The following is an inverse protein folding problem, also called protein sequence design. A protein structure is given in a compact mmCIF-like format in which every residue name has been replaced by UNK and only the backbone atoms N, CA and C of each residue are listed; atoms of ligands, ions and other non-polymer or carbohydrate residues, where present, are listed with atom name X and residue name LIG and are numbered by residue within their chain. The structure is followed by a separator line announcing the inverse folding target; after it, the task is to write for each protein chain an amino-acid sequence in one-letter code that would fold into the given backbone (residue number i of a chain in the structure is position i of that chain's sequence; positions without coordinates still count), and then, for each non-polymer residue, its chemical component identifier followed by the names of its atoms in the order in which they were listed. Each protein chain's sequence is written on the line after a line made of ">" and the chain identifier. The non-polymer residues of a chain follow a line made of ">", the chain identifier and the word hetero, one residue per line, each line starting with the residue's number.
data_IF_562950383831
#
_entry.id   IF_562950383831
#
_cell.length_a   1.000
_cell.length_b   1.000
_cell.length_c   1.000
_cell.angle_alpha   90.00
_cell.angle_beta   90.00
_cell.angle_gamma   90.00
#
_symmetry.space_group_name_H-M   'P 1'
#
loop_
_entity.id
_entity.type
_entity.pdbx_description
1 polymer ?
#
# COMPACT_ATOMS: atom_id res chain seq x y z
N UNK A 1 -0.58 -2.74 -2.80
CA UNK A 1 -0.58 -1.55 -1.96
C UNK A 1 -1.22 -2.66 -0.96
N UNK A 2 -1.10 -2.97 0.69
CA UNK A 2 -1.99 -3.92 1.17
C UNK A 2 -2.92 -2.74 1.62
N UNK A 3 -3.96 -3.39 1.68
CA UNK A 3 -5.87 -2.62 1.88
C UNK A 3 -5.70 -1.97 3.06
N UNK A 4 -6.61 -1.08 3.60
CA UNK A 4 -6.59 -0.34 4.74
C UNK A 4 -7.98 -1.21 5.64
N UNK A 5 -6.98 -1.78 6.62
CA UNK A 5 -8.01 -2.25 7.83
C UNK A 5 -8.19 -1.18 8.84
N UNK A 6 -9.32 -0.65 9.43
CA UNK A 6 -10.05 -0.09 10.16
C UNK A 6 -9.39 -0.44 11.84
N UNK A 7 -9.69 -2.02 11.53
CA UNK A 7 -9.77 -2.65 12.88
C UNK A 7 -8.33 -3.07 13.47
N UNK A 8 -7.71 -3.00 12.56
CA UNK A 8 -5.95 -3.51 12.83
C UNK A 8 -5.61 -2.18 12.87
N UNK A 9 -5.75 -1.19 12.49
CA UNK A 9 -4.91 0.24 12.18
C UNK A 9 -3.94 -0.46 11.43
N UNK A 10 -3.99 -1.02 10.32
CA UNK A 10 -3.31 -1.36 9.14
C UNK A 10 -3.31 -1.20 7.82
N UNK A 11 -2.47 -1.23 6.85
CA UNK A 11 -2.40 -1.24 5.05
C UNK A 11 -2.70 0.41 5.20
N UNK A 12 -2.22 0.59 3.69
CA UNK A 12 -1.55 1.75 3.20
C UNK A 12 -2.62 2.73 1.97
N UNK A 13 -3.90 1.83 1.95
CA UNK A 13 -4.80 2.52 1.29
C UNK A 13 -5.79 1.27 0.85
N UNK A 14 -6.59 2.15 -0.75
CA UNK A 14 -7.65 1.26 -1.11
C UNK A 14 -7.16 0.34 -2.42
N UNK A 15 -7.73 -0.77 -2.76
CA UNK A 15 -6.98 -1.03 -3.99
C UNK A 15 -8.60 -1.81 -4.45
N UNK A 16 -9.03 -2.24 -5.67
CA UNK A 16 -10.10 -2.61 -6.42
C UNK A 16 -9.42 -3.71 -6.88
N UNK A 17 -10.29 -5.20 -7.06
CA UNK A 17 -9.70 -6.16 -7.66
C UNK A 17 -10.10 -6.50 -9.68
N UNK A 18 -11.03 -5.23 -9.61
CA UNK A 18 -11.15 -5.64 -11.13
C UNK A 18 -11.25 -3.97 -11.91
N UNK A 19 -10.66 -3.96 -13.24
CA UNK A 19 -10.58 -2.71 -14.01
C UNK A 19 -11.83 -2.31 -14.44
N UNK A 20 -12.71 -2.27 -13.51
CA UNK A 20 -14.15 -2.35 -13.99
C UNK A 20 -14.84 -0.85 -12.79
N UNK A 21 -15.91 0.17 -13.67
CA UNK A 21 -15.74 1.37 -13.34
C UNK A 21 -16.35 1.39 -11.80
N UNK A 22 -17.17 0.63 -11.42
CA UNK A 22 -18.32 0.21 -10.37
C UNK A 22 -16.69 -0.04 -9.01
N UNK A 23 -16.03 -0.86 -9.16
CA UNK A 23 -15.17 -1.51 -8.57
C UNK A 23 -14.34 -0.71 -8.18
N UNK A 24 -13.54 0.65 -8.78
CA UNK A 24 -13.26 1.97 -8.67
C UNK A 24 -14.18 3.30 -7.73
N UNK A 25 -15.42 3.16 -8.00
CA UNK A 25 -15.96 3.99 -7.41
C UNK A 25 -16.49 3.80 -6.06
N UNK A 26 -16.81 2.25 -5.59
CA UNK A 26 -16.66 1.71 -4.37
C UNK A 26 -15.45 2.15 -3.83
N UNK A 27 -14.15 1.48 -3.92
CA UNK A 27 -13.17 1.83 -3.65
C UNK A 27 -13.12 3.62 -2.81
N UNK A 28 -13.13 4.51 -4.03
CA UNK A 28 -13.28 6.05 -3.54
C UNK A 28 -14.34 6.36 -2.53
N UNK A 29 -15.43 5.46 -3.17
CA UNK A 29 -16.46 5.87 -1.93
C UNK A 29 -15.49 5.51 -0.30
N UNK A 30 -15.24 4.36 -0.41
CA UNK A 30 -14.40 4.12 0.89
C UNK A 30 -13.46 5.13 1.29
N UNK A 31 -12.54 5.55 0.56
CA UNK A 31 -11.43 6.75 0.91
C UNK A 31 -12.24 7.92 1.06
N UNK A 32 -13.33 8.36 0.20
CA UNK A 32 -13.68 10.05 0.84
C UNK A 32 -14.30 9.76 2.21
N UNK A 33 -14.95 8.45 2.54
CA UNK A 33 -16.01 8.46 3.69
C UNK A 33 -14.46 8.32 4.91
N UNK A 34 -13.85 7.34 4.58
CA UNK A 34 -12.65 7.67 5.86
C UNK A 34 -12.00 8.94 5.67
N UNK A 35 -11.45 9.82 4.73
CA UNK A 35 -11.07 11.22 4.72
C UNK A 35 -12.17 12.48 5.63
N UNK A 36 -12.85 12.29 5.57
CA UNK A 36 -14.17 12.85 5.70
C UNK A 36 -14.56 13.19 7.71
N UNK A 37 -14.64 11.01 7.72
CA UNK A 37 -15.27 10.88 8.71
C UNK A 37 -14.38 10.43 10.08
N UNK A 38 -13.07 9.80 9.53
CA UNK A 38 -12.14 9.12 10.44
C UNK A 38 -10.82 9.36 10.16
N UNK A 39 -10.75 11.08 10.92
CA UNK A 39 -9.60 11.43 10.51
C UNK A 39 -8.33 11.21 11.19
N UNK A 40 -8.44 10.35 12.38
CA UNK A 40 -7.60 9.84 13.31
C UNK A 40 -7.06 8.67 12.18
N UNK A 41 -7.65 7.79 11.97
CA UNK A 41 -7.72 6.48 10.43
C UNK A 41 -6.66 7.14 9.36
N UNK A 42 -7.43 8.32 9.08
CA UNK A 42 -6.69 8.73 7.79
C UNK A 42 -5.30 9.78 8.32
N UNK A 43 -5.07 10.15 9.10
CA UNK A 43 -3.52 10.57 9.51
C UNK A 43 -2.74 9.39 9.89
N UNK A 44 -3.18 8.54 10.49
CA UNK A 44 -2.62 7.27 10.89
C UNK A 44 -2.33 6.67 9.40
N UNK A 45 -2.72 6.59 8.23
CA UNK A 45 -2.49 6.17 7.35
C UNK A 45 -1.47 6.51 6.25
N UNK A 46 -1.48 8.33 6.90
CA UNK A 46 -0.10 9.25 6.08
C UNK A 46 1.17 8.84 6.76
N UNK A 47 0.68 8.61 8.21
CA UNK A 47 1.66 8.55 8.77
C UNK A 47 2.68 6.91 8.70
N UNK A 48 1.68 5.65 8.10
CA UNK A 48 2.51 4.89 7.94
C UNK A 48 3.45 4.35 6.18
N UNK A 49 2.01 5.46 5.87
CA UNK A 49 2.71 5.42 4.26
C UNK A 49 4.33 6.29 3.92
N UNK A 50 4.45 7.61 5.19
CA UNK A 50 5.29 7.84 4.90
C UNK A 50 6.45 7.21 5.51
N UNK A 51 6.23 6.16 6.49
CA UNK A 51 7.31 5.37 7.00
C UNK A 51 7.93 4.38 6.58
N UNK A 52 7.19 4.39 5.45
CA UNK A 52 7.49 2.95 3.99
C UNK A 52 9.36 3.24 3.65
N UNK A 53 9.64 2.49 3.58
CA UNK A 53 11.62 2.57 2.70
C UNK A 53 11.19 2.32 1.22
N UNK A 54 10.42 3.71 0.48
CA UNK A 54 10.93 3.51 -1.27
C UNK A 54 11.95 4.37 -1.42
N UNK A 55 13.17 4.39 -1.03
CA UNK A 55 14.54 4.35 -1.25
C UNK A 55 14.77 3.81 -2.89
N UNK A 56 15.73 4.36 -3.61
CA UNK A 56 16.42 3.07 -4.40
C UNK A 56 17.74 2.82 -3.95
N UNK A 57 17.99 2.40 -2.84
CA UNK A 57 18.92 2.00 -2.13
C UNK A 57 18.26 0.57 -1.75
N UNK A 58 17.25 0.66 -1.06
CA UNK A 58 16.59 -0.54 -0.63
C UNK A 58 16.38 -1.27 -2.15
N UNK A 59 15.74 -0.37 -3.22
CA UNK A 59 15.32 -1.07 -4.72
C UNK A 59 16.63 -1.80 -5.04
N UNK A 60 17.63 -1.30 -5.07
CA UNK A 60 18.85 -2.04 -5.29
C UNK A 60 19.58 -3.53 -4.87
N UNK A 61 19.43 -2.79 -3.63
CA UNK A 61 19.68 -4.16 -2.41
C UNK A 61 19.05 -5.47 -3.19
N UNK A 62 17.29 -5.53 -3.33
CA UNK A 62 16.40 -6.16 -3.74
C UNK A 62 17.18 -6.69 -5.09
N UNK A 63 17.57 -6.02 -5.87
CA UNK A 63 18.20 -6.71 -7.10
C UNK A 63 19.16 -7.33 -7.06
N UNK A 64 19.86 -6.64 -6.50
CA UNK A 64 21.66 -7.40 -6.28
C UNK A 64 21.14 -8.94 -5.74
N UNK A 65 20.09 -8.98 -4.46
CA UNK A 65 20.01 -10.33 -3.92
C UNK A 65 18.99 -11.40 -4.57
N UNK A 66 18.34 -10.67 -5.75
CA UNK A 66 17.35 -11.67 -7.06
C UNK A 66 18.63 -11.99 -7.50
N UNK A 67 19.67 -11.32 -8.45
CA UNK A 67 20.65 -11.77 -9.37
C UNK A 67 21.40 -12.53 -8.69
N UNK A 68 21.90 -12.56 -7.67
CA UNK A 68 22.86 -13.51 -6.68
C UNK A 68 21.77 -15.01 -6.24
N UNK A 69 20.28 -15.23 -6.12
CA UNK A 69 20.21 -16.05 -6.21
C UNK A 69 19.99 -16.77 -7.59
N UNK A 70 19.62 -15.96 -8.49
CA UNK A 70 19.50 -16.82 -9.83
C UNK A 70 20.81 -17.18 -10.61
N UNK A 71 22.01 -16.62 -9.59
CA UNK A 71 23.69 -17.15 -10.20
C UNK A 71 23.27 -18.35 -10.02
N UNK A 72 23.15 -18.61 -8.31
CA UNK A 72 23.87 -19.99 -7.40
C UNK A 72 22.13 -21.06 -7.50
N UNK A 73 21.20 -20.89 -8.21
CA UNK A 73 20.03 -22.03 -8.66
C UNK A 73 20.34 -22.56 -10.06
N UNK A 74 21.53 -22.33 -10.68
CA UNK A 74 21.96 -23.36 -11.98
C UNK A 74 23.01 -24.28 -11.51
#
# INVERSE_FOLDING_TARGET
>A
VPPFDPFNHSGLGWTFDRAEAHKLIEALGHCLRTYRDHKESWRGLQERGMSQDFSWEHAAKLYEDVLVQAKYQW
#
